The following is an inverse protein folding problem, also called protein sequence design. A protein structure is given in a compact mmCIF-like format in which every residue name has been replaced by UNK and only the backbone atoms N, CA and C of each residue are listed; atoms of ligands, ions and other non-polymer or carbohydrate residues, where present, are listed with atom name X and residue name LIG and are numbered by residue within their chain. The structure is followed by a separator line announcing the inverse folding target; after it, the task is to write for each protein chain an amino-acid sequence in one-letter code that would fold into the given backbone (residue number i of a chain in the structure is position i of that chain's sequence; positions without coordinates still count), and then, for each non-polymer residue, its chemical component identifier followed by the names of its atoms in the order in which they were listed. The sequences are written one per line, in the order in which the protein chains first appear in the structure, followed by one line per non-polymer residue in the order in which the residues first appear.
data_IF_361795043262
#
_entry.id   IF_361795043262
#
_cell.length_a   1.000
_cell.length_b   1.000
_cell.length_c   1.000
_cell.angle_alpha   90.00
_cell.angle_beta   90.00
_cell.angle_gamma   90.00
#
_symmetry.space_group_name_H-M   'P 1'
#
loop_
_entity.id
_entity.type
_entity.pdbx_description
1 polymer ?
#
# COMPACT_ATOMS: atom_id res chain seq x y z
N UNK A 1 7.50 -17.72 5.60
CA UNK A 1 8.78 -17.35 5.84
C UNK A 1 8.42 -16.64 7.40
N UNK A 2 9.40 -17.23 8.15
CA UNK A 2 9.40 -16.83 9.97
C UNK A 2 9.25 -15.35 9.88
N UNK A 3 8.92 -14.53 10.90
CA UNK A 3 8.78 -13.55 11.27
C UNK A 3 9.96 -12.79 11.75
N UNK A 4 10.81 -13.59 12.61
CA UNK A 4 12.10 -13.07 13.48
C UNK A 4 12.96 -12.94 12.28
N UNK A 5 12.94 -13.93 11.36
CA UNK A 5 14.34 -13.59 10.37
C UNK A 5 14.01 -12.37 9.39
N UNK A 6 12.29 -12.48 8.87
CA UNK A 6 11.72 -11.44 8.33
C UNK A 6 12.43 -9.96 8.67
N UNK A 7 11.99 -9.96 10.35
CA UNK A 7 11.96 -8.73 11.11
C UNK A 7 13.50 -8.43 11.03
N UNK A 8 14.97 -9.10 10.86
CA UNK A 8 16.04 -8.78 10.86
C UNK A 8 16.38 -8.61 9.71
N UNK A 9 16.10 -9.29 8.67
CA UNK A 9 16.34 -8.96 6.97
C UNK A 9 15.62 -7.60 6.64
N UNK A 10 14.28 -7.04 6.72
CA UNK A 10 13.89 -6.25 6.63
C UNK A 10 14.21 -4.79 7.15
N UNK A 11 14.94 -4.83 8.19
CA UNK A 11 15.76 -3.67 9.20
C UNK A 11 16.46 -3.33 7.84
N UNK A 12 17.32 -3.95 6.88
CA UNK A 12 18.77 -3.73 6.34
C UNK A 12 18.11 -2.70 5.47
N UNK A 13 16.54 -2.67 4.65
CA UNK A 13 16.43 -1.61 3.57
C UNK A 13 16.18 -0.38 4.07
N UNK A 14 16.53 0.08 5.62
CA UNK A 14 16.48 1.51 5.73
C UNK A 14 18.00 2.25 4.98
N UNK A 15 18.66 1.21 4.09
CA UNK A 15 20.04 2.23 3.70
C UNK A 15 20.63 1.83 2.52
N UNK A 16 19.35 0.82 2.04
CA UNK A 16 18.98 0.67 0.41
C UNK A 16 18.45 2.07 -0.30
N UNK A 17 18.83 2.67 -1.42
CA UNK A 17 18.36 3.45 -1.96
C UNK A 17 16.37 3.05 -2.17
N UNK A 18 15.60 4.30 -2.83
CA UNK A 18 14.57 3.59 -3.29
C UNK A 18 14.72 3.02 -4.86
N UNK A 19 13.98 2.25 -5.35
CA UNK A 19 13.46 2.00 -6.25
C UNK A 19 12.72 3.43 -7.06
N UNK A 20 11.68 3.55 -6.56
CA UNK A 20 10.97 4.42 -6.65
C UNK A 20 10.48 4.77 -7.75
N UNK A 21 9.98 5.95 -8.60
CA UNK A 21 9.10 6.17 -9.77
C UNK A 21 9.09 4.80 -10.92
N UNK A 22 10.59 4.25 -10.99
CA UNK A 22 11.19 3.68 -12.17
C UNK A 22 10.21 1.78 -11.87
N UNK A 23 10.20 1.71 -10.14
CA UNK A 23 9.65 0.62 -9.93
C UNK A 23 8.06 0.86 -9.79
N UNK A 24 7.34 2.24 -9.72
CA UNK A 24 6.10 2.26 -9.29
C UNK A 24 5.14 2.01 -10.63
N UNK A 25 5.99 2.73 -11.95
CA UNK A 25 5.68 2.67 -13.43
C UNK A 25 5.55 0.88 -14.22
N UNK A 26 6.09 -0.06 -13.38
CA UNK A 26 6.06 -0.80 -13.74
C UNK A 26 4.85 -2.15 -14.02
N UNK A 27 3.95 -1.08 -12.74
CA UNK A 27 2.65 -1.65 -12.20
C UNK A 27 1.74 -0.50 -12.69
N UNK A 28 2.04 0.76 -13.63
CA UNK A 28 0.73 1.54 -14.33
C UNK A 28 0.47 1.13 -15.65
N UNK A 29 -0.70 1.33 -16.19
CA UNK A 29 -1.17 0.70 -17.70
C UNK A 29 -0.21 1.49 -18.59
N UNK A 30 0.09 0.54 -19.30
CA UNK A 30 0.70 1.51 -20.62
C UNK A 30 0.27 2.73 -21.00
N UNK A 31 -0.79 2.70 -21.56
CA UNK A 31 -1.51 3.92 -22.16
C UNK A 31 -1.35 5.07 -21.55
N UNK A 32 -0.94 4.87 -20.26
CA UNK A 32 -0.39 6.13 -18.80
C UNK A 32 0.24 6.25 -18.39
N UNK A 33 1.77 6.01 -19.18
CA UNK A 33 2.75 5.71 -19.10
C UNK A 33 3.13 7.23 -18.58
N UNK A 34 3.01 8.07 -19.96
CA UNK A 34 3.63 9.29 -20.55
C UNK A 34 3.06 10.48 -19.91
N UNK A 35 1.33 10.32 -20.27
CA UNK A 35 0.69 11.41 -19.46
C UNK A 35 1.04 11.32 -17.24
N UNK A 36 1.57 9.97 -17.20
CA UNK A 36 2.38 10.04 -15.77
C UNK A 36 3.12 10.79 -15.55
N UNK A 37 4.26 10.57 -16.58
CA UNK A 37 5.84 11.42 -16.75
C UNK A 37 5.31 12.77 -16.54
N UNK A 38 4.46 13.05 -17.28
CA UNK A 38 4.42 14.40 -18.28
C UNK A 38 3.34 15.58 -17.43
N UNK A 39 2.99 15.06 -15.98
CA UNK A 39 2.16 15.76 -15.11
C UNK A 39 2.27 16.40 -14.58
N UNK A 40 2.13 17.78 -14.69
CA UNK A 40 3.15 19.00 -13.87
C UNK A 40 2.50 19.18 -12.42
N UNK A 41 2.96 18.62 -11.41
CA UNK A 41 1.95 17.96 -10.20
C UNK A 41 2.10 19.45 -9.17
N UNK A 42 2.96 20.68 -9.29
CA UNK A 42 2.85 21.16 -8.69
C UNK A 42 1.67 22.50 -8.98
N UNK A 43 1.29 22.33 -10.36
CA UNK A 43 0.19 23.38 -11.01
C UNK A 43 -1.46 22.15 -10.47
N UNK A 44 -1.04 21.33 -10.19
CA UNK A 44 -1.83 20.38 -10.04
C UNK A 44 -2.87 20.80 -7.72
N UNK A 45 -1.90 21.32 -7.64
CA UNK A 45 -2.20 21.49 -5.89
C UNK A 45 -2.86 19.99 -5.16
N UNK A 46 -1.79 19.19 -5.12
CA UNK A 46 -2.47 17.92 -5.14
C UNK A 46 -2.79 18.07 -3.20
N UNK A 47 -4.04 17.44 -2.97
CA UNK A 47 -4.16 17.53 -1.30
C UNK A 47 -2.93 15.88 -0.53
N UNK A 48 -2.58 15.87 0.56
CA UNK A 48 -1.58 14.80 1.02
C UNK A 48 -2.65 14.05 1.47
N UNK A 49 -1.92 12.56 1.33
CA UNK A 49 -2.25 11.47 2.04
C UNK A 49 -1.07 10.62 2.58
N UNK A 50 -1.88 9.74 3.53
CA UNK A 50 -0.81 8.89 3.86
C UNK A 50 -1.29 7.20 3.75
N UNK A 51 0.12 6.54 3.75
CA UNK A 51 -0.86 4.88 4.17
C UNK A 51 0.36 4.03 4.68
N UNK A 52 0.36 3.07 5.23
CA UNK A 52 0.92 2.36 5.73
C UNK A 52 0.95 0.33 5.10
N UNK A 53 2.64 0.08 4.54
CA UNK A 53 2.28 -1.12 4.59
C UNK A 53 3.19 -1.88 5.86
N UNK A 54 1.72 -2.35 6.71
CA UNK A 54 2.25 -3.19 7.46
C UNK A 54 2.54 -4.55 8.09
N UNK A 55 3.84 -4.87 7.98
CA UNK A 55 4.11 -6.46 8.06
C UNK A 55 4.04 -7.08 9.47
N UNK A 56 3.60 -7.83 9.80
CA UNK A 56 3.39 -8.38 11.40
C UNK A 56 3.56 -10.55 11.17
N UNK A 57 3.64 -10.73 12.57
CA UNK A 57 3.63 -11.79 12.57
C UNK A 57 2.49 -12.88 13.03
N UNK A 58 1.93 -14.05 12.49
CA UNK A 58 0.55 -14.56 12.45
C UNK A 58 1.00 -15.47 14.09
N UNK A 59 -0.36 -15.57 14.57
CA UNK A 59 0.04 -16.88 15.64
C UNK A 59 1.07 -17.81 15.77
N UNK A 60 1.23 -17.92 14.41
CA UNK A 60 2.49 -18.89 13.98
C UNK A 60 3.91 -18.76 13.66
N UNK A 61 4.01 -17.54 13.76
CA UNK A 61 4.97 -16.62 13.28
C UNK A 61 5.69 -16.72 12.07
N UNK A 62 4.93 -16.81 11.01
CA UNK A 62 5.17 -16.55 9.99
C UNK A 62 4.55 -14.79 9.46
N UNK A 63 4.76 -14.17 8.64
CA UNK A 63 4.95 -12.87 8.54
C UNK A 63 3.47 -12.78 7.29
N UNK A 64 2.72 -11.88 7.40
CA UNK A 64 2.13 -11.24 6.75
C UNK A 64 2.14 -9.95 6.19
N UNK A 65 1.49 -9.55 5.24
CA UNK A 65 1.48 -8.16 5.31
C UNK A 65 -0.42 -7.81 4.87
N UNK A 66 -0.66 -6.33 5.65
CA UNK A 66 -1.62 -5.84 6.27
C UNK A 66 -2.20 -5.54 5.15
N UNK A 67 -3.38 -5.19 4.11
CA UNK A 67 -4.46 -4.63 3.24
C UNK A 67 -5.88 -4.74 3.60
N UNK A 68 -6.59 -3.73 3.70
CA UNK A 68 -8.39 -3.28 3.50
C UNK A 68 -8.29 -3.40 2.05
N UNK A 69 -9.93 -4.09 2.32
CA UNK A 69 -11.11 -3.91 1.47
C UNK A 69 -11.90 -2.79 1.56
N UNK A 70 -11.80 -1.61 1.21
CA UNK A 70 -12.54 -0.44 1.47
C UNK A 70 -14.15 -0.84 1.18
N UNK A 71 -14.72 -0.31 1.97
CA UNK A 71 -16.10 -0.43 1.73
C UNK A 71 -16.71 0.07 0.54
N UNK A 72 -18.19 -0.19 -0.02
CA UNK A 72 -18.66 0.76 -1.25
C UNK A 72 -19.25 1.34 -0.64
N UNK A 73 -19.01 3.04 -1.50
CA UNK A 73 -19.38 4.18 -1.07
C UNK A 73 -19.61 5.06 -2.41
N UNK A 74 -19.88 6.19 -2.73
CA UNK A 74 -19.90 6.94 -3.64
C UNK A 74 -18.63 7.58 -3.94
N UNK A 75 -17.33 7.50 -4.28
CA UNK A 75 -16.12 8.14 -4.73
C UNK A 75 -15.40 6.92 -5.57
N UNK A 76 -14.21 7.28 -5.49
CA UNK A 76 -13.72 6.79 -6.81
C UNK A 76 -12.78 5.26 -6.23
N UNK A 77 -12.50 5.02 -5.33
CA UNK A 77 -11.98 4.32 -4.63
C UNK A 77 -12.67 3.07 -3.89
N UNK A 78 -13.89 3.17 -4.52
CA UNK A 78 -14.43 1.98 -3.91
C UNK A 78 -14.67 0.78 -4.18
N UNK A 79 -14.85 0.25 -3.26
CA UNK A 79 -14.13 -2.02 -3.51
C UNK A 79 -13.01 -1.83 -4.11
N UNK A 80 -12.15 -0.97 -3.50
CA UNK A 80 -10.77 -1.29 -3.75
C UNK A 80 -9.91 -1.60 -2.59
N UNK A 81 -9.09 -2.64 -3.16
CA UNK A 81 -7.70 -2.68 -2.19
C UNK A 81 -6.72 -2.10 -2.03
N UNK A 82 -6.57 -1.59 -0.95
CA UNK A 82 -5.53 -0.47 -0.29
C UNK A 82 -4.99 -1.07 0.67
N UNK A 83 -3.66 -0.30 1.38
CA UNK A 83 -2.96 -0.29 2.78
C UNK A 83 -3.83 0.55 3.37
N UNK A 84 -4.42 0.40 4.64
CA UNK A 84 -4.51 1.37 5.62
C UNK A 84 -4.19 2.70 5.19
N UNK A 85 -4.63 4.11 5.70
CA UNK A 85 -4.42 5.24 5.28
C UNK A 85 -5.43 5.70 4.65
N UNK A 86 -5.31 7.30 4.35
CA UNK A 86 -6.03 8.30 4.35
C UNK A 86 -5.76 9.71 4.30
N UNK A 87 -6.73 10.64 4.26
CA UNK A 87 -6.36 12.22 3.86
C UNK A 87 -5.47 12.22 5.17
N UNK A 88 -4.54 13.43 4.99
CA UNK A 88 -3.74 14.40 5.70
C UNK A 88 -5.27 15.40 6.75
N UNK A 89 -5.19 15.31 8.12
CA UNK A 89 -5.80 16.78 8.87
C UNK A 89 -4.97 17.05 9.46
N UNK A 90 -5.32 18.49 10.10
CA UNK A 90 -5.08 19.47 10.52
C UNK A 90 -4.40 19.24 11.46
N UNK A 91 -4.91 17.99 12.16
CA UNK A 91 -4.10 17.71 13.87
C UNK A 91 -3.25 16.78 13.46
N UNK A 92 -2.85 16.53 12.77
CA UNK A 92 -1.78 16.18 12.26
C UNK A 92 -0.05 16.16 12.00
N UNK A 93 0.77 15.67 12.96
CA UNK A 93 1.93 16.41 12.83
C UNK A 93 3.01 15.49 12.18
N UNK A 94 2.50 15.78 10.75
CA UNK A 94 3.31 15.14 9.57
C UNK A 94 2.60 14.18 9.10
N UNK A 95 3.20 13.48 7.80
CA UNK A 95 2.28 12.40 7.20
C UNK A 95 2.38 11.26 7.99
N UNK A 96 3.56 10.66 8.55
CA UNK A 96 3.05 9.49 9.73
C UNK A 96 2.24 9.65 10.66
N UNK A 97 2.29 10.68 11.03
CA UNK A 97 1.09 10.70 12.03
C UNK A 97 -0.24 10.54 10.90
N UNK A 98 -0.60 11.20 10.06
CA UNK A 98 -1.54 10.68 9.41
C UNK A 98 -1.75 9.27 9.16
N UNK A 99 -0.60 8.68 8.57
CA UNK A 99 -0.62 6.96 7.87
C UNK A 99 -0.72 6.09 9.89
N UNK A 100 -0.15 6.36 10.57
CA UNK A 100 -0.83 5.96 12.29
C UNK A 100 -1.89 6.03 12.56
N UNK A 101 -2.28 7.26 12.55
CA UNK A 101 -3.75 7.53 12.91
C UNK A 101 -4.58 7.09 11.92
N UNK A 102 -4.41 6.42 10.59
CA UNK A 102 -5.53 6.06 10.04
C UNK A 102 -5.39 4.39 9.93
N UNK A 103 -4.12 3.69 10.28
CA UNK A 103 -3.49 2.47 10.58
C UNK A 103 -5.04 2.27 12.29
N UNK A 104 -4.63 3.41 12.41
CA UNK A 104 -5.18 2.98 14.22
C UNK A 104 -6.76 2.90 14.21
N UNK A 105 -7.30 3.88 13.03
CA UNK A 105 -8.67 4.02 12.83
C UNK A 105 -9.36 3.21 12.24
N UNK A 106 -8.57 2.43 10.94
CA UNK A 106 -9.12 1.68 9.97
C UNK A 106 -8.92 0.13 10.82
N UNK A 107 -8.04 -0.29 11.75
CA UNK A 107 -7.64 -1.28 11.60
C UNK A 107 -6.98 -1.77 13.29
N UNK A 108 -7.53 -0.68 13.93
CA UNK A 108 -7.26 -0.69 15.48
C UNK A 108 -5.80 -1.21 16.15
N UNK A 109 -4.98 -0.88 15.08
CA UNK A 109 -3.33 -0.73 15.31
C UNK A 109 -3.31 0.23 16.16
N UNK A 110 -2.69 0.04 17.78
CA UNK A 110 -2.08 1.38 17.96
C UNK A 110 -0.77 1.69 17.52
N UNK A 111 -1.14 3.34 17.46
CA UNK A 111 0.35 4.35 16.80
C UNK A 111 1.74 3.68 17.65
N UNK A 112 1.80 3.49 18.55
CA UNK A 112 2.65 3.18 19.63
C UNK A 112 3.54 1.48 19.46
N UNK A 113 2.62 0.80 18.80
CA UNK A 113 2.42 -0.90 18.56
C UNK A 113 3.90 -0.80 16.99
N UNK A 114 2.94 0.23 16.12
CA UNK A 114 4.08 0.28 14.84
C UNK A 114 5.34 0.73 15.22
N UNK A 115 6.42 -0.30 14.43
CA UNK A 115 7.71 0.42 14.29
C UNK A 115 8.32 0.52 12.98
N UNK A 116 8.48 2.05 12.80
CA UNK A 116 8.37 2.35 11.40
C UNK A 116 10.06 2.20 11.01
N UNK A 117 9.79 1.03 9.55
CA UNK A 117 11.23 0.63 8.64
C UNK A 117 11.70 1.74 8.22
N UNK A 118 10.75 2.18 7.04
CA UNK A 118 11.02 3.27 5.83
C UNK A 118 9.97 3.71 5.72
N UNK A 119 10.29 5.32 4.84
CA UNK A 119 9.63 5.59 4.19
C UNK A 119 9.66 5.70 2.26
N UNK A 120 8.96 5.19 1.78
CA UNK A 120 8.50 5.40 0.34
C UNK A 120 8.39 6.06 -0.27
N UNK A 121 8.89 6.15 -1.62
CA UNK A 121 8.64 7.13 -2.49
C UNK A 121 7.36 7.25 -2.83
N UNK A 122 6.99 9.18 -2.33
CA UNK A 122 5.73 9.47 -2.84
C UNK A 122 4.85 9.21 -3.97
N UNK A 123 3.66 9.33 -4.34
CA UNK A 123 3.06 8.79 -5.44
C UNK A 123 1.70 9.44 -5.68
N UNK A 124 1.85 10.39 -7.10
CA UNK A 124 0.68 11.26 -7.21
C UNK A 124 -0.44 10.18 -7.47
N UNK A 125 -1.71 10.31 -7.48
CA UNK A 125 -2.50 9.76 -7.64
C UNK A 125 -3.50 10.71 -8.47
N UNK A 126 -3.54 10.78 -9.83
CA UNK A 126 -4.69 11.64 -10.80
C UNK A 126 -6.10 11.80 -10.56
N UNK A 127 -6.63 10.48 -10.43
CA UNK A 127 -8.20 10.76 -10.63
C UNK A 127 -8.85 11.09 -9.41
N UNK A 128 -7.81 11.32 -7.94
CA UNK A 128 -8.11 12.31 -6.83
C UNK A 128 -7.60 13.11 -6.51
N UNK A 129 -6.69 13.45 -7.12
CA UNK A 129 -5.92 14.60 -6.79
C UNK A 129 -4.94 14.45 -5.68
N UNK A 130 -4.44 13.44 -5.02
CA UNK A 130 -3.91 13.37 -3.65
C UNK A 130 -2.69 12.95 -4.44
N UNK A 131 -1.58 13.22 -3.47
CA UNK A 131 0.05 12.86 -3.20
C UNK A 131 0.28 12.01 -2.17
N UNK A 132 0.39 10.47 -2.31
CA UNK A 132 0.16 9.72 -1.27
C UNK A 132 1.65 9.34 -0.92
N UNK A 133 1.52 9.43 0.69
CA UNK A 133 2.90 9.51 1.19
C UNK A 133 3.14 7.99 1.65
N UNK A 134 3.96 6.60 1.13
CA UNK A 134 3.45 5.19 1.68
C UNK A 134 4.72 4.76 2.82
N UNK A 135 4.66 4.40 3.65
CA UNK A 135 5.65 3.86 5.07
C UNK A 135 5.55 2.48 4.98
N UNK A 136 6.63 2.02 5.47
CA UNK A 136 6.47 0.76 5.87
C UNK A 136 7.22 0.40 7.46
N UNK A 137 5.70 -0.12 8.19
CA UNK A 137 5.82 -0.48 9.46
C UNK A 137 5.78 -1.71 9.49
N UNK A 138 6.13 -1.63 11.07
CA UNK A 138 6.15 -3.58 12.09
C UNK A 138 5.03 -3.38 12.64
N UNK A 139 4.07 -4.06 13.31
CA UNK A 139 3.50 -4.76 13.93
C UNK A 139 4.21 -6.07 14.32
N UNK A 140 4.61 -5.99 15.56
CA UNK A 140 5.01 -6.97 16.37
C UNK A 140 3.72 -7.98 17.20
N UNK A 141 2.65 -7.55 17.13
CA UNK A 141 1.90 -8.29 18.10
C UNK A 141 0.83 -9.02 17.26
N UNK A 142 1.07 -10.35 17.38
CA UNK A 142 0.04 -11.49 16.68
C UNK A 142 -1.75 -11.29 16.77
N UNK A 143 -1.87 -10.65 17.71
CA UNK A 143 -3.57 -10.04 18.12
C UNK A 143 -4.11 -9.72 16.42
N UNK A 144 -5.26 -10.51 16.54
CA UNK A 144 -6.68 -10.38 15.67
C UNK A 144 -6.96 -8.44 15.29
N UNK A 145 -6.75 -7.74 14.09
CA UNK A 145 -7.25 -6.52 13.71
C UNK A 145 -8.69 -6.25 14.07
N UNK A 146 -8.92 -5.13 14.31
CA UNK A 146 -10.57 -4.63 14.95
C UNK A 146 -10.32 -3.58 13.67
N UNK A 147 -11.50 -4.18 12.68
CA UNK A 147 -12.04 -3.23 11.18
C UNK A 147 -12.97 -2.27 12.28
N UNK A 148 -12.68 -1.04 10.99
CA UNK A 148 -13.90 -0.07 11.35
C UNK A 148 -14.94 -0.55 10.54
N UNK A 149 -16.16 -0.79 11.00
CA UNK A 149 -17.41 -1.07 10.03
C UNK A 149 -17.57 -0.19 8.92
N UNK A 150 -17.15 1.25 9.03
CA UNK A 150 -18.11 2.33 8.71
C UNK A 150 -17.25 2.19 7.06
N UNK A 151 -15.88 2.31 7.02
CA UNK A 151 -14.71 2.29 6.12
C UNK A 151 -14.24 1.25 5.64
N UNK A 152 -13.88 -0.07 6.46
CA UNK A 152 -13.25 -1.32 5.99
C UNK A 152 -13.95 -2.33 5.97
N UNK A 153 -14.38 -2.91 4.60
CA UNK A 153 -15.11 -3.97 4.16
C UNK A 153 -14.66 -5.34 4.84
N UNK A 154 -13.37 -5.97 4.09
CA UNK A 154 -13.00 -6.84 4.93
C UNK A 154 -11.57 -6.89 5.32
N UNK A 155 -10.51 -7.31 5.87
CA UNK A 155 -8.85 -7.27 6.54
C UNK A 155 -8.44 -8.69 5.25
N UNK A 156 -7.78 -7.60 4.52
CA UNK A 156 -6.82 -8.52 3.97
C UNK A 156 -5.98 -9.02 4.33
N UNK A 157 -5.23 -10.38 5.22
CA UNK A 157 -3.99 -10.71 5.29
C UNK A 157 -3.30 -11.52 4.57
N UNK A 158 -2.70 -10.88 3.70
CA UNK A 158 -1.55 -11.67 2.37
C UNK A 158 0.01 -12.19 3.36
N UNK A 159 -0.09 -13.69 3.12
CA UNK A 159 0.96 -14.27 3.56
C UNK A 159 2.30 -13.71 2.51
N UNK A 160 3.45 -13.21 3.07
CA UNK A 160 4.48 -12.88 2.49
C UNK A 160 4.67 -13.09 1.29
N UNK A 161 4.66 -14.87 1.29
CA UNK A 161 5.38 -15.69 0.25
C UNK A 161 4.58 -15.11 -0.84
N UNK A 162 3.02 -15.57 -0.80
CA UNK A 162 2.33 -15.16 -1.51
C UNK A 162 1.84 -13.24 -2.35
N UNK A 163 3.01 -12.70 -1.35
CA UNK A 163 3.28 -11.22 -1.81
C UNK A 163 4.40 -11.14 -2.80
N UNK A 164 5.48 -12.40 -2.43
CA UNK A 164 6.44 -12.01 -2.91
C UNK A 164 6.08 -13.24 -4.30
N UNK A 165 5.96 -13.83 -4.85
CA UNK A 165 5.71 -14.95 -5.31
C UNK A 165 5.06 -13.99 -6.88
N UNK A 166 6.09 -14.11 -8.15
CA UNK A 166 5.90 -13.63 -9.35
C UNK A 166 4.76 -14.42 -9.73
N UNK A 167 4.15 -15.17 -9.80
CA UNK A 167 3.04 -15.67 -10.68
C UNK A 167 1.69 -15.08 -10.06
N UNK A 168 1.84 -14.36 -8.68
CA UNK A 168 0.67 -13.30 -8.22
C UNK A 168 0.68 -11.93 -8.98
N UNK A 169 1.67 -11.74 -9.76
CA UNK A 169 1.35 -10.44 -10.62
C UNK A 169 0.94 -11.21 -12.26
N UNK A 170 0.09 -10.31 -12.34
CA UNK A 170 -0.73 -10.50 -13.28
C UNK A 170 -1.66 -9.63 -14.42
N UNK A 171 -1.71 -9.77 -15.49
CA UNK A 171 -2.33 -8.43 -16.38
C UNK A 171 -4.04 -9.06 -16.33
N UNK A 172 -4.96 -7.78 -15.95
CA UNK A 172 -5.89 -7.96 -15.77
C UNK A 172 -7.04 -6.33 -16.47
N UNK A 173 -8.12 -7.40 -17.44
CA UNK A 173 -8.85 -5.93 -18.44
C UNK A 173 -9.93 -5.57 -16.92
N UNK A 174 -9.98 -3.74 -16.56
CA UNK A 174 -11.07 -3.39 -15.61
C UNK A 174 -11.41 -2.64 -16.41
N UNK A 175 -12.99 -1.95 -15.60
CA UNK A 175 -13.86 -1.10 -16.18
C UNK A 175 -13.42 -0.20 -14.95
N UNK A 176 -12.92 1.07 -15.00
CA UNK A 176 -13.13 1.99 -13.74
C UNK A 176 -13.71 3.21 -14.22
N UNK A 177 -14.00 3.97 -13.13
CA UNK A 177 -14.39 5.52 -13.27
C UNK A 177 -14.08 6.42 -14.53
N UNK A 178 -12.71 6.04 -15.35
CA UNK A 178 -12.28 7.11 -16.15
C UNK A 178 -11.68 6.39 -17.45
N UNK A 179 -12.02 5.05 -17.23
CA UNK A 179 -11.76 4.63 -18.68
C UNK A 179 -12.23 2.47 -18.49
N UNK A 180 -13.14 2.45 -19.48
CA UNK A 180 -13.21 0.70 -20.31
C UNK A 180 -12.49 -0.01 -20.61
N UNK A 181 -12.60 -1.21 -20.01
CA UNK A 181 -12.34 -1.95 -20.54
C UNK A 181 -10.36 -1.78 -20.39
N UNK A 182 -9.87 -1.37 -19.88
CA UNK A 182 -8.50 -1.24 -19.93
C UNK A 182 -7.28 -2.30 -19.25
N UNK A 183 -6.57 -3.20 -19.80
CA UNK A 183 -5.64 -4.01 -19.27
C UNK A 183 -5.16 -2.91 -18.57
N UNK A 184 -4.82 -3.62 -17.35
CA UNK A 184 -3.58 -2.95 -16.52
C UNK A 184 -2.66 -4.52 -15.64
N UNK A 185 -1.47 -4.38 -15.49
CA UNK A 185 -0.73 -5.21 -14.18
C UNK A 185 -1.57 -4.65 -13.29
N UNK A 186 -1.47 -6.12 -12.12
CA UNK A 186 -2.14 -6.08 -10.84
C UNK A 186 -1.55 -7.25 -10.32
N UNK A 187 -1.66 -7.52 -8.94
CA UNK A 187 -1.49 -8.38 -8.15
C UNK A 187 -3.11 -9.30 -7.45
N UNK A 188 -2.63 -10.25 -7.46
CA UNK A 188 -4.11 -10.98 -6.78
C UNK A 188 -3.13 -11.89 -5.94
N UNK A 189 -3.98 -10.93 -4.37
CA UNK A 189 -3.53 -11.48 -3.41
C UNK A 189 -4.91 -11.74 -2.22
N UNK A 190 -5.28 -12.73 -1.81
CA UNK A 190 -5.97 -13.44 -1.29
C UNK A 190 -7.69 -13.56 -2.06
N UNK A 191 -7.20 -14.21 -3.33
CA UNK A 191 -8.42 -13.97 -4.36
C UNK A 191 -8.87 -12.27 -4.89
N UNK A 192 -7.80 -11.47 -4.29
CA UNK A 192 -8.51 -9.68 -4.71
C UNK A 192 -7.56 -9.44 -5.93
N UNK A 193 -7.95 -8.33 -6.92
CA UNK A 193 -7.20 -7.78 -7.68
C UNK A 193 -7.02 -6.46 -6.72
N UNK A 194 -5.46 -6.68 -6.75
CA UNK A 194 -4.86 -4.96 -6.18
C UNK A 194 -4.48 -4.43 -7.20
N UNK A 195 -4.66 -3.38 -8.00
CA UNK A 195 -4.28 -2.53 -9.20
C UNK A 195 -3.88 -0.98 -8.90
N UNK A 196 -3.49 -0.05 -9.82
CA UNK A 196 -3.27 1.26 -10.00
C UNK A 196 -2.40 1.45 -9.01
N UNK A 197 -2.33 2.74 -8.18
CA UNK A 197 -1.71 3.04 -7.09
C UNK A 197 -1.02 2.02 -5.89
N UNK A 198 -2.16 1.47 -5.59
CA UNK A 198 -1.36 0.52 -4.40
C UNK A 198 -0.56 -0.48 -5.04
N UNK A 199 -0.89 -1.26 -6.30
CA UNK A 199 -0.08 -2.22 -7.17
C UNK A 199 1.16 -1.21 -7.29
N UNK A 200 1.33 -0.03 -7.74
CA UNK A 200 2.26 0.75 -7.59
C UNK A 200 3.33 0.59 -6.70
N UNK A 201 2.80 0.92 -5.48
CA UNK A 201 3.44 1.35 -3.91
C UNK A 201 3.81 -0.25 -4.07
N UNK A 202 3.36 -1.16 -3.88
CA UNK A 202 3.50 -2.42 -3.46
C UNK A 202 4.44 -2.96 -4.55
N UNK A 203 5.25 -2.57 -5.74
CA UNK A 203 6.13 -3.15 -6.74
C UNK A 203 7.46 -2.82 -5.88
N UNK A 204 7.38 -1.03 -5.48
CA UNK A 204 8.56 -0.85 -5.31
C UNK A 204 8.75 -1.50 -3.46
N UNK A 205 7.91 -2.01 -3.00
CA UNK A 205 8.09 -2.51 -1.43
C UNK A 205 8.48 -3.99 -2.14
N UNK A 206 7.72 -4.45 -2.84
CA UNK A 206 8.30 -6.23 -3.03
C UNK A 206 10.15 -5.93 -3.64
N UNK A 207 10.47 -5.06 -4.43
CA UNK A 207 11.81 -4.65 -5.39
C UNK A 207 12.44 -4.41 -4.17
N UNK A 208 12.55 -3.76 -2.95
CA UNK A 208 13.04 -3.57 -1.76
C UNK A 208 13.42 -4.72 -1.13
N UNK A 209 12.67 -5.72 -1.15
CA UNK A 209 12.25 -6.70 0.15
C UNK A 209 12.89 -7.96 -0.68
N UNK A 210 13.03 -8.15 -2.35
CA UNK A 210 13.75 -8.95 -3.01
C UNK A 210 15.22 -8.70 -2.82
N UNK A 211 15.52 -7.62 -2.22
CA UNK A 211 17.14 -7.24 -2.49
C UNK A 211 17.20 -7.75 -0.64
N UNK A 212 16.87 -8.19 0.56
CA UNK A 212 17.14 -8.41 1.32
C UNK A 212 16.74 -9.55 1.93
N UNK A 213 15.80 -10.50 1.64
CA UNK A 213 15.34 -11.76 1.90
C UNK A 213 15.94 -12.70 1.18
#
# INVERSE_FOLDING_TARGET
MDFNFFEQRISKIKDLPLPGEASQYKMAPESRLEDLKQINIAKKNPRKAAVMALFYPTVNQNTNLLLILRKTYKGIHSNQVGFPGGKAEKSDDGLLTTALRETHEEVGVLPNDVTLVKEISEIFIPPSNFMVQPYIGLYKNPKPFVKQDTEVELILEVPIVDFLDENKVISKKLTTSYAEDIEVPAFELNGYIVWGATAMMLNEIKELLKQVL
#
